data_IF_033675922037
#
_entry.id   IF_033675922037
#
_cell.length_a   1.000
_cell.length_b   1.000
_cell.length_c   1.000
_cell.angle_alpha   90.00
_cell.angle_beta   90.00
_cell.angle_gamma   90.00
#
_symmetry.space_group_name_H-M   'P 1'
#
loop_
_entity.id
_entity.type
_entity.pdbx_description
1 polymer ?
#
# COMPACT_ATOMS: atom_id res chain seq x y z
N UNK A 1 5.41 12.83 40.79
CA UNK A 1 6.01 11.36 40.83
C UNK A 1 7.96 11.39 40.50
N UNK A 2 8.49 10.83 41.06
CA UNK A 2 9.72 10.74 41.75
C UNK A 2 10.48 10.15 40.54
N UNK A 3 9.77 9.55 39.71
CA UNK A 3 10.41 8.60 38.50
C UNK A 3 9.46 8.75 37.53
N UNK A 4 9.94 9.08 36.12
CA UNK A 4 9.48 8.49 34.78
C UNK A 4 9.47 7.85 34.59
N UNK A 5 8.26 7.28 34.13
CA UNK A 5 8.11 5.73 33.56
C UNK A 5 7.42 5.84 32.00
N UNK A 6 7.38 6.62 31.63
CA UNK A 6 5.97 6.66 30.40
C UNK A 6 7.31 7.69 29.20
N UNK A 7 7.37 7.28 27.89
CA UNK A 7 7.81 8.08 27.01
C UNK A 7 9.49 8.21 26.82
N UNK A 8 10.09 7.72 27.75
CA UNK A 8 11.88 8.13 28.21
C UNK A 8 12.56 7.58 27.28
N UNK A 9 12.07 6.84 25.99
CA UNK A 9 13.11 6.68 25.03
C UNK A 9 12.44 7.74 24.02
N UNK A 10 11.56 8.19 23.84
CA UNK A 10 11.25 9.26 22.61
C UNK A 10 11.73 10.48 23.13
N UNK A 11 12.52 10.98 22.04
CA UNK A 11 13.57 11.87 22.03
C UNK A 11 12.72 13.29 21.88
N UNK A 12 12.14 12.77 20.50
CA UNK A 12 11.35 13.86 19.76
C UNK A 12 9.82 13.87 19.77
N UNK A 13 9.02 14.35 19.14
CA UNK A 13 8.13 14.21 18.26
C UNK A 13 7.16 15.58 17.92
N UNK A 14 7.59 15.24 16.25
CA UNK A 14 6.75 16.54 15.32
C UNK A 14 5.30 16.22 15.09
N UNK A 15 4.46 16.92 15.21
CA UNK A 15 2.70 16.69 14.76
C UNK A 15 3.31 16.43 12.94
N UNK A 16 2.50 15.65 12.45
CA UNK A 16 1.88 15.73 11.30
C UNK A 16 0.73 16.04 10.62
N UNK A 17 0.02 16.32 9.51
CA UNK A 17 -1.18 16.89 9.42
C UNK A 17 -2.30 15.54 9.27
N UNK A 18 -3.61 15.91 9.95
CA UNK A 18 -4.09 14.48 10.13
C UNK A 18 -4.78 14.35 8.12
N UNK A 19 -4.26 12.90 8.12
CA UNK A 19 -5.26 12.39 7.05
C UNK A 19 -5.97 13.31 6.06
N UNK A 20 -7.18 13.63 6.83
CA UNK A 20 -8.54 14.25 6.35
C UNK A 20 -7.84 15.78 5.90
N UNK A 21 -7.06 16.36 6.32
CA UNK A 21 -6.20 17.68 6.02
C UNK A 21 -5.91 17.62 4.79
N UNK A 22 -4.44 16.27 4.46
CA UNK A 22 -4.27 16.03 3.26
C UNK A 22 -5.33 15.56 2.26
N UNK A 23 -5.77 15.13 2.32
CA UNK A 23 -6.83 14.27 1.17
C UNK A 23 -7.83 15.62 1.14
N UNK A 24 -7.80 16.46 2.24
CA UNK A 24 -8.99 17.90 1.35
C UNK A 24 -7.95 18.91 0.42
N UNK A 25 -6.39 18.95 0.98
CA UNK A 25 -5.63 19.84 0.52
C UNK A 25 -5.54 19.29 -1.36
N UNK A 26 -5.60 18.11 -1.32
CA UNK A 26 -5.56 17.22 -2.34
C UNK A 26 -6.48 16.36 -2.82
N UNK A 27 -7.55 17.13 -3.24
CA UNK A 27 -8.95 16.11 -3.26
C UNK A 27 -8.87 15.24 -4.69
N UNK A 28 -9.37 13.86 -4.43
CA UNK A 28 -9.54 13.07 -6.44
C UNK A 28 -10.80 13.68 -6.75
N UNK A 29 -10.78 13.73 -8.33
CA UNK A 29 -11.92 14.13 -9.23
C UNK A 29 -12.69 12.76 -9.34
N UNK A 30 -13.62 13.06 -9.72
CA UNK A 30 -14.82 11.70 -10.08
C UNK A 30 -13.86 11.01 -11.05
N UNK A 31 -12.98 11.73 -12.11
CA UNK A 31 -12.43 10.55 -13.19
C UNK A 31 -11.49 9.57 -12.16
N UNK A 32 -10.54 10.45 -11.54
CA UNK A 32 -9.45 9.14 -10.82
C UNK A 32 -10.28 7.95 -9.32
N UNK A 33 -11.25 8.66 -9.14
CA UNK A 33 -12.46 7.91 -8.38
C UNK A 33 -12.78 6.80 -8.91
N UNK A 34 -13.06 6.97 -10.32
CA UNK A 34 -14.25 6.02 -11.54
C UNK A 34 -12.88 5.14 -11.57
N UNK A 35 -11.64 5.61 -12.00
CA UNK A 35 -10.65 4.30 -12.29
C UNK A 35 -10.32 3.45 -11.16
N UNK A 36 -9.75 4.17 -9.78
CA UNK A 36 -9.70 3.09 -8.70
C UNK A 36 -11.05 2.52 -8.25
N UNK A 37 -12.27 2.82 -8.60
CA UNK A 37 -13.34 1.66 -8.26
C UNK A 37 -13.39 0.60 -9.67
N UNK A 38 -13.23 0.70 -10.62
CA UNK A 38 -13.11 -0.11 -11.82
C UNK A 38 -12.33 -0.79 -11.76
N UNK A 39 -10.54 -0.18 -11.35
CA UNK A 39 -9.62 -1.25 -11.40
C UNK A 39 -9.67 -2.23 -10.09
N UNK A 40 -10.27 -1.71 -9.07
CA UNK A 40 -10.63 -2.88 -8.04
C UNK A 40 -11.84 -3.86 -8.57
N UNK A 41 -13.03 -3.34 -9.37
CA UNK A 41 -13.68 -4.43 -9.84
C UNK A 41 -13.30 -5.41 -10.56
N UNK A 42 -12.59 -4.85 -11.43
CA UNK A 42 -12.04 -5.62 -12.59
C UNK A 42 -10.86 -6.95 -11.89
N UNK A 43 -10.00 -6.19 -11.09
CA UNK A 43 -8.79 -7.27 -10.35
C UNK A 43 -9.84 -8.25 -9.43
N UNK A 44 -11.26 -7.61 -8.45
CA UNK A 44 -11.93 -8.89 -7.71
C UNK A 44 -12.85 -9.77 -9.51
N UNK A 45 -12.52 -9.32 -10.21
CA UNK A 45 -13.30 -10.16 -11.22
C UNK A 45 -12.35 -11.01 -11.99
N UNK A 46 -11.07 -10.78 -12.03
CA UNK A 46 -10.05 -11.72 -12.36
C UNK A 46 -9.65 -12.78 -11.68
N UNK A 47 -9.52 -12.64 -10.27
CA UNK A 47 -9.23 -12.98 -8.73
C UNK A 47 -10.08 -14.03 -8.92
N UNK A 48 -11.70 -14.07 -9.58
CA UNK A 48 -12.63 -14.89 -9.63
C UNK A 48 -13.25 -15.55 -10.21
N UNK A 49 -11.93 -15.35 -11.54
CA UNK A 49 -12.23 -16.08 -12.55
C UNK A 49 -13.80 -15.42 -13.85
N UNK A 50 -13.83 -14.54 -13.70
CA UNK A 50 -15.16 -14.00 -14.21
C UNK A 50 -14.51 -12.68 -15.38
N UNK A 51 -13.40 -12.63 -15.51
CA UNK A 51 -12.47 -11.79 -16.33
C UNK A 51 -10.97 -12.51 -16.66
N UNK A 52 -11.13 -12.81 -18.22
CA UNK A 52 -9.52 -13.95 -18.11
C UNK A 52 -8.88 -12.95 -18.37
N UNK A 53 -8.68 -12.13 -18.68
CA UNK A 53 -6.95 -10.97 -18.38
C UNK A 53 -6.35 -11.45 -17.10
N UNK A 54 -5.10 -11.12 -17.74
CA UNK A 54 -3.86 -11.07 -16.52
C UNK A 54 -3.73 -10.02 -15.80
N UNK A 55 -3.86 -9.56 -14.41
CA UNK A 55 -3.65 -8.15 -13.91
C UNK A 55 -1.95 -8.38 -13.87
N UNK A 56 -1.07 -7.24 -14.09
CA UNK A 56 0.11 -7.10 -13.91
C UNK A 56 0.72 -6.12 -13.08
N UNK A 57 0.78 -6.34 -12.19
CA UNK A 57 1.86 -4.93 -10.92
C UNK A 57 3.02 -4.72 -11.34
N UNK A 58 3.41 -3.74 -12.37
CA UNK A 58 4.77 -3.48 -12.56
C UNK A 58 4.91 -2.39 -12.13
N UNK A 59 6.74 -1.87 -12.14
CA UNK A 59 6.93 -0.80 -11.63
C UNK A 59 7.99 -0.64 -11.49
N UNK A 60 9.23 0.32 -10.61
CA UNK A 60 9.92 0.45 -9.87
C UNK A 60 10.11 -0.76 -8.25
N UNK A 61 11.57 -1.09 -8.08
CA UNK A 61 11.39 -1.22 -6.59
C UNK A 61 10.63 -0.62 -5.48
N UNK A 62 10.67 0.76 -5.48
CA UNK A 62 10.57 1.68 -4.55
C UNK A 62 10.93 3.08 -5.16
N UNK A 63 9.39 3.86 -5.21
CA UNK A 63 10.21 5.65 -5.37
C UNK A 63 10.76 6.11 -4.27
N UNK A 64 11.82 6.93 -5.08
CA UNK A 64 12.72 7.77 -4.41
C UNK A 64 13.02 8.87 -4.93
N UNK A 65 12.61 9.11 -6.22
CA UNK A 65 12.44 10.40 -7.21
C UNK A 65 10.77 10.36 -8.13
N UNK A 66 9.95 11.19 -7.43
CA UNK A 66 8.84 11.43 -8.28
C UNK A 66 8.77 12.07 -9.65
N UNK A 67 9.84 12.60 -10.02
CA UNK A 67 9.62 12.94 -11.54
C UNK A 67 10.35 11.58 -12.28
N UNK A 68 11.59 11.04 -12.20
CA UNK A 68 11.37 9.60 -12.59
C UNK A 68 9.96 8.85 -12.69
N UNK A 69 9.47 8.40 -11.13
CA UNK A 69 8.02 8.40 -11.30
C UNK A 69 7.27 8.31 -12.18
N UNK A 70 7.34 10.01 -12.72
CA UNK A 70 6.05 10.17 -13.90
C UNK A 70 6.43 9.59 -14.79
N UNK A 71 8.09 10.06 -15.59
CA UNK A 71 8.26 9.70 -16.70
C UNK A 71 8.01 8.10 -16.94
N UNK A 72 8.32 7.05 -16.11
CA UNK A 72 8.15 6.09 -15.63
C UNK A 72 6.32 5.80 -16.10
N UNK A 73 5.45 6.56 -15.90
CA UNK A 73 4.26 6.58 -16.23
C UNK A 73 3.49 7.12 -17.12
N UNK A 74 3.83 7.77 -17.63
CA UNK A 74 3.69 8.30 -18.95
C UNK A 74 4.24 7.49 -19.96
N UNK A 75 5.28 6.31 -20.07
CA UNK A 75 5.20 5.01 -20.92
C UNK A 75 4.77 4.30 -20.62
N UNK A 76 4.42 3.68 -19.66
CA UNK A 76 3.61 2.81 -18.94
C UNK A 76 2.14 2.82 -19.46
N UNK A 77 1.94 4.54 -19.12
CA UNK A 77 0.17 4.66 -19.69
C UNK A 77 -0.15 4.41 -21.22
N UNK A 78 1.02 4.57 -22.35
CA UNK A 78 1.11 3.93 -23.39
C UNK A 78 0.85 2.36 -23.62
N UNK A 79 1.53 1.54 -22.93
CA UNK A 79 1.31 0.31 -22.89
C UNK A 79 -0.20 -0.26 -22.20
N UNK A 80 0.12 0.45 -21.22
CA UNK A 80 -2.00 -0.06 -20.32
C UNK A 80 -2.99 0.61 -21.87
N UNK A 81 -2.97 1.10 -22.45
CA UNK A 81 -4.09 1.67 -23.95
C UNK A 81 -3.96 0.61 -24.79
N UNK A 82 -2.67 -0.01 -25.13
CA UNK A 82 -2.12 -1.12 -26.48
C UNK A 82 -2.82 -2.30 -26.13
N UNK A 83 -2.45 -2.96 -24.58
CA UNK A 83 -2.73 -4.01 -23.84
C UNK A 83 -3.98 -4.26 -23.42
N UNK A 84 -4.59 -3.22 -23.20
CA UNK A 84 -6.00 -3.53 -22.09
C UNK A 84 -6.93 -4.69 -22.43
N UNK A 85 -7.06 -4.89 -23.46
CA UNK A 85 -7.90 -6.03 -23.81
C UNK A 85 -7.46 -7.27 -22.99
N UNK A 86 -5.58 -7.76 -22.86
CA UNK A 86 -5.76 -8.95 -22.35
C UNK A 86 -4.83 -8.58 -21.02
N UNK A 87 -4.62 -7.63 -20.68
CA UNK A 87 -4.01 -7.42 -19.46
C UNK A 87 -4.31 -5.83 -18.97
N UNK A 88 -4.55 -6.46 -17.63
CA UNK A 88 -4.96 -4.86 -17.32
C UNK A 88 -3.26 -4.59 -16.07
N UNK A 89 -3.11 -3.48 -16.69
CA UNK A 89 -1.85 -2.70 -15.47
C UNK A 89 -2.24 -1.99 -14.33
N UNK A 90 -1.35 -2.30 -13.11
CA UNK A 90 -1.15 -1.78 -12.21
C UNK A 90 0.34 -1.13 -12.05
N UNK A 91 0.10 0.37 -11.72
CA UNK A 91 1.74 0.83 -11.65
C UNK A 91 2.08 0.54 -10.46
N UNK A 92 3.04 0.10 -9.89
CA UNK A 92 3.65 0.01 -8.81
C UNK A 92 4.53 0.80 -8.38
N UNK A 93 3.82 1.57 -7.27
CA UNK A 93 3.84 2.68 -6.52
C UNK A 93 4.67 2.37 -4.78
N UNK A 94 5.60 1.92 -4.70
CA UNK A 94 6.10 1.82 -3.08
C UNK A 94 6.60 2.67 -2.46
N UNK A 95 6.50 3.23 -1.62
CA UNK A 95 7.22 4.53 -0.64
C UNK A 95 7.40 4.48 0.14
N UNK A 96 7.87 2.95 0.51
CA UNK A 96 8.26 2.71 1.90
C UNK A 96 9.22 1.26 1.71
N UNK A 97 10.24 1.14 2.65
CA UNK A 97 10.93 0.21 2.65
C UNK A 97 11.09 -0.85 3.38
N UNK A 98 10.87 -1.80 3.58
CA UNK A 98 11.31 -2.56 4.95
C UNK A 98 12.46 -2.85 5.21
N UNK A 99 13.39 -2.56 6.58
CA UNK A 99 14.55 -2.70 6.63
C UNK A 99 14.57 -3.99 7.73
N UNK A 100 15.60 -4.71 7.64
CA UNK A 100 15.92 -5.76 8.29
C UNK A 100 16.95 -4.71 9.70
N UNK A 101 17.12 -4.14 9.29
CA UNK A 101 18.12 -3.56 10.75
C UNK A 101 17.97 -2.01 10.26
N UNK A 102 19.19 -1.42 9.70
CA UNK A 102 18.66 0.38 9.39
C UNK A 102 18.85 0.70 8.15
N UNK A 103 18.26 1.62 7.73
CA UNK A 103 18.64 2.67 6.43
C UNK A 103 17.57 3.13 5.82
N UNK A 104 17.69 3.67 4.96
CA UNK A 104 16.36 4.40 4.06
C UNK A 104 15.66 3.86 4.09
N UNK A 105 14.40 4.22 4.60
CA UNK A 105 12.74 3.86 5.12
C UNK A 105 11.88 4.14 3.81
N UNK A 106 12.32 4.87 3.16
CA UNK A 106 11.17 5.36 1.73
C UNK A 106 10.99 6.38 1.81
N UNK A 107 10.34 6.97 1.02
CA UNK A 107 10.25 8.25 0.10
C UNK A 107 9.02 9.53 1.49
N UNK A 108 8.16 8.28 1.89
CA UNK A 108 7.01 8.72 3.44
C UNK A 108 8.69 9.27 4.42
N UNK A 109 9.18 8.41 4.69
CA UNK A 109 10.01 8.35 6.50
C UNK A 109 10.99 9.39 6.03
N UNK A 110 11.42 9.85 4.65
CA UNK A 110 12.46 10.62 4.36
C UNK A 110 12.98 10.83 3.33
N UNK A 111 11.94 11.85 2.48
CA UNK A 111 11.90 12.40 1.14
C UNK A 111 13.04 13.13 0.66
N UNK A 112 14.32 13.31 1.65
CA UNK A 112 14.83 14.08 1.34
C UNK A 112 16.61 13.41 1.25
N UNK A 113 16.05 12.07 1.31
CA UNK A 113 17.25 11.05 1.36
C UNK A 113 18.34 11.49 2.33
N UNK A 114 18.30 12.88 3.79
CA UNK A 114 19.49 13.09 4.10
C UNK A 114 18.83 12.99 5.97
N UNK A 115 18.44 12.00 6.09
CA UNK A 115 17.84 12.05 7.54
C UNK A 115 17.23 12.75 8.52
N UNK A 116 16.82 13.72 7.51
CA UNK A 116 15.82 14.90 8.07
C UNK A 116 14.35 14.53 8.52
N UNK A 117 13.88 13.41 8.29
CA UNK A 117 12.72 12.84 8.43
C UNK A 117 11.17 13.35 8.91
N UNK A 118 11.17 14.39 7.11
CA UNK A 118 10.04 15.07 7.18
C UNK A 118 8.95 14.25 6.28
N UNK A 119 8.35 13.96 7.41
CA UNK A 119 7.32 12.74 6.83
C UNK A 119 5.92 13.55 6.70
N UNK A 120 5.49 14.79 7.12
CA UNK A 120 4.70 15.69 6.44
C UNK A 120 4.49 15.64 5.04
N UNK A 121 6.57 16.25 4.83
CA UNK A 121 6.36 16.55 3.18
C UNK A 121 6.21 14.80 2.60
N UNK A 122 7.14 13.67 3.30
CA UNK A 122 6.72 12.76 2.53
C UNK A 122 5.90 12.10 2.24
N UNK A 123 4.87 12.22 3.14
CA UNK A 123 3.49 11.59 3.12
C UNK A 123 2.08 12.69 1.73
N UNK A 124 2.92 14.14 1.60
CA UNK A 124 2.42 15.11 0.86
C UNK A 124 2.94 14.84 -0.60
N UNK A 125 4.08 14.45 -0.92
CA UNK A 125 4.67 13.72 -2.24
C UNK A 125 4.00 12.46 -2.67
N UNK A 126 3.82 11.81 -1.72
CA UNK A 126 3.22 10.36 -1.93
C UNK A 126 1.79 10.76 -2.47
N UNK A 127 1.14 11.48 -2.02
CA UNK A 127 -0.21 11.63 -2.57
C UNK A 127 -0.72 12.31 -3.40
N UNK A 128 0.48 13.63 -4.10
CA UNK A 128 0.58 14.26 -4.89
C UNK A 128 1.10 13.20 -6.48
N UNK A 129 1.88 12.28 -6.23
CA UNK A 129 2.31 11.36 -7.05
C UNK A 129 1.36 10.67 -7.09
N UNK A 130 0.79 10.45 -6.55
CA UNK A 130 -0.47 9.15 -6.66
C UNK A 130 -1.33 9.20 -7.95
N UNK A 131 -1.77 11.17 -7.52
CA UNK A 131 -2.71 11.75 -8.04
C UNK A 131 -2.46 11.85 -9.28
N UNK A 132 -0.94 12.48 -9.48
CA UNK A 132 -0.30 12.56 -11.23
C UNK A 132 -0.61 11.98 -11.94
N UNK A 133 -0.03 10.60 -11.54
CA UNK A 133 -0.33 9.14 -11.89
C UNK A 133 -1.33 8.31 -12.20
N UNK A 134 -2.79 8.90 -12.05
CA UNK A 134 -4.04 8.28 -11.83
C UNK A 134 -4.35 9.58 -12.64
N UNK A 135 -3.82 10.53 -13.07
CA UNK A 135 -4.37 11.49 -14.22
C UNK A 135 -3.91 11.00 -15.47
N UNK A 136 -2.73 10.03 -15.44
CA UNK A 136 -2.49 9.49 -16.72
C UNK A 136 -3.54 8.76 -16.83
N UNK A 137 -4.52 7.77 -16.07
CA UNK A 137 -5.06 6.80 -16.12
C UNK A 137 -4.47 6.00 -16.35
N UNK A 138 -3.83 5.46 -15.09
CA UNK A 138 -2.94 4.88 -14.53
C UNK A 138 -3.29 4.02 -13.09
N UNK A 139 -3.57 2.73 -12.78
CA UNK A 139 -4.13 2.65 -11.73
C UNK A 139 -2.84 1.88 -10.41
N UNK A 140 -2.70 2.93 -9.62
CA UNK A 140 -1.67 2.69 -8.70
C UNK A 140 -1.81 1.33 -8.04
N UNK A 141 -0.27 0.62 -7.68
CA UNK A 141 -0.66 -0.31 -6.32
C UNK A 141 0.77 -0.03 -5.34
N UNK A 142 0.69 -0.48 -4.17
CA UNK A 142 1.85 0.36 -2.70
C UNK A 142 1.79 -1.18 -1.78
N UNK A 143 2.75 -1.00 -1.10
CA UNK A 143 2.71 -1.67 0.02
C UNK A 143 2.44 -1.15 1.64
N UNK A 144 1.41 -1.59 1.93
CA UNK A 144 1.53 -1.36 3.58
C UNK A 144 2.31 -1.54 4.22
N UNK A 145 3.07 -1.04 5.02
CA UNK A 145 4.06 -1.85 6.54
C UNK A 145 4.11 -0.99 7.38
N UNK A 146 3.01 0.47 7.37
CA UNK A 146 2.55 0.55 8.71
C UNK A 146 1.09 0.60 8.48
N UNK A 147 0.34 1.13 10.06
CA UNK A 147 -0.97 0.85 10.00
C UNK A 147 -1.55 2.50 10.12
N UNK A 148 -1.22 3.30 9.57
CA UNK A 148 -1.19 4.77 9.80
C UNK A 148 -1.40 5.60 8.12
N UNK A 149 -0.29 5.17 7.65
CA UNK A 149 0.25 5.80 6.00
C UNK A 149 -1.22 5.27 5.21
N UNK A 150 -1.96 4.36 5.10
CA UNK A 150 -2.94 4.02 4.77
C UNK A 150 -3.79 4.99 4.22
N UNK A 151 -4.52 5.49 5.81
CA UNK A 151 -5.24 7.04 6.11
C UNK A 151 -5.38 7.84 4.97
N UNK A 152 -3.89 8.21 4.95
CA UNK A 152 -3.53 9.30 3.36
C UNK A 152 -3.40 9.04 2.08
N UNK A 153 -3.54 7.73 1.97
CA UNK A 153 -3.46 7.57 0.41
C UNK A 153 -4.07 6.04 -0.66
N UNK A 154 -5.07 5.66 0.60
CA UNK A 154 -5.73 3.92 0.24
C UNK A 154 -7.07 5.00 -0.33
N UNK A 155 -7.36 5.97 -0.96
CA UNK A 155 -8.36 6.64 -1.58
C UNK A 155 -8.15 6.63 -3.03
N UNK A 156 -6.52 6.23 -3.48
CA UNK A 156 -6.24 6.43 -4.68
C UNK A 156 -5.06 4.95 -4.86
N UNK A 157 -5.46 3.96 -3.67
CA UNK A 157 -4.44 3.05 -4.45
C UNK A 157 -5.22 1.97 -4.88
N UNK A 158 -5.32 1.22 -6.06
CA UNK A 158 -6.26 0.63 -6.56
C UNK A 158 -5.94 -1.72 -6.16
N UNK A 159 -4.44 -1.73 -5.66
CA UNK A 159 -4.50 -2.65 -4.76
C UNK A 159 -3.26 -2.57 -4.41
N UNK A 160 -3.63 -3.32 -3.16
CA UNK A 160 -2.51 -3.21 -2.00
C UNK A 160 -1.53 -4.33 -1.45
N UNK A 161 -0.36 -4.58 -1.22
CA UNK A 161 0.46 -5.90 -0.73
C UNK A 161 1.27 -5.73 0.72
N UNK A 162 0.99 -6.88 1.64
CA UNK A 162 1.39 -7.15 2.45
C UNK A 162 3.03 -8.14 2.03
N UNK A 163 3.83 -7.26 2.75
CA UNK A 163 5.11 -8.02 2.84
C UNK A 163 5.27 -9.47 3.49
N UNK A 164 6.28 -10.13 2.72
CA UNK A 164 6.35 -11.24 3.15
C UNK A 164 7.08 -11.31 5.13
N UNK A 165 7.77 -9.81 5.47
CA UNK A 165 8.37 -9.91 6.62
C UNK A 165 6.82 -9.46 7.44
N UNK A 166 5.79 -9.05 7.11
CA UNK A 166 4.69 -8.99 7.94
C UNK A 166 3.46 -9.57 7.58
N UNK A 167 3.21 -10.42 6.94
CA UNK A 167 2.89 -11.49 7.11
C UNK A 167 1.80 -12.55 7.98
N UNK A 168 3.38 -12.20 8.54
CA UNK A 168 3.07 -13.22 10.55
C UNK A 168 2.31 -11.61 11.13
N UNK A 169 2.37 -10.99 10.74
CA UNK A 169 1.80 -9.41 12.24
C UNK A 169 0.12 -9.86 11.94
N UNK A 170 -0.47 -9.75 13.51
CA UNK A 170 -1.87 -9.78 13.18
C UNK A 170 -2.48 -8.14 12.40
N UNK A 171 -1.24 -7.20 13.26
CA UNK A 171 -2.05 -5.92 12.74
C UNK A 171 -2.32 -5.82 11.24
N UNK A 172 -1.30 -6.56 10.76
CA UNK A 172 -1.46 -6.18 9.07
C UNK A 172 -2.24 -7.53 8.45
N UNK A 173 -2.60 -8.56 9.38
CA UNK A 173 -3.82 -9.04 8.82
C UNK A 173 -5.11 -8.78 9.11
N UNK A 174 -5.44 -7.78 9.98
CA UNK A 174 -6.46 -7.12 10.74
C UNK A 174 -6.71 -5.85 9.73
N UNK A 175 -5.63 -5.08 9.08
CA UNK A 175 -5.11 -3.78 8.37
C UNK A 175 -5.70 -4.14 7.00
N UNK A 176 -5.60 -5.91 6.71
CA UNK A 176 -5.38 -6.10 5.04
C UNK A 176 -7.27 -6.53 5.21
N UNK A 177 -7.77 -7.07 6.06
CA UNK A 177 -9.05 -7.20 6.61
C UNK A 177 -10.10 -5.95 6.24
N UNK A 178 -9.74 -5.09 6.47
CA UNK A 178 -10.57 -3.48 6.50
C UNK A 178 -10.00 -2.86 5.02
N UNK A 179 -8.92 -3.19 4.55
CA UNK A 179 -8.49 -1.90 3.15
C UNK A 179 -9.17 -2.27 2.09
N UNK A 180 -10.09 -1.69 1.18
CA UNK A 180 -10.86 -0.87 0.36
C UNK A 180 -10.26 -1.67 -0.85
N UNK A 181 -9.32 -2.32 -1.46
CA UNK A 181 -8.49 -2.42 -2.27
C UNK A 181 -8.07 -4.11 -2.38
N UNK A 182 -8.12 -5.07 -3.68
CA UNK A 182 -7.71 -6.56 -3.50
C UNK A 182 -6.00 -6.51 -2.65
N UNK A 183 -6.12 -6.99 -1.97
CA UNK A 183 -4.63 -7.41 -1.25
C UNK A 183 -3.75 -8.49 -1.61
N UNK A 184 -2.70 -8.56 -2.16
CA UNK A 184 -1.39 -9.81 -2.15
C UNK A 184 -1.10 -9.64 -1.30
N UNK A 185 -1.14 -11.00 -0.54
CA UNK A 185 -0.06 -11.36 0.82
C UNK A 185 1.52 -12.23 0.17
N UNK A 186 2.40 -11.94 0.67
CA UNK A 186 3.55 -12.31 -0.10
C UNK A 186 3.93 -13.25 0.74
N UNK A 187 3.86 -14.94 0.69
CA UNK A 187 4.71 -15.84 0.98
C UNK A 187 6.44 -15.29 1.88
N UNK A 188 6.53 -15.92 3.06
CA UNK A 188 7.71 -16.27 3.74
C UNK A 188 9.04 -15.86 3.23
N UNK A 189 10.10 -14.90 4.33
CA UNK A 189 11.34 -15.01 3.22
C UNK A 189 12.13 -16.05 3.05
N UNK A 190 11.85 -17.00 3.54
CA UNK A 190 12.21 -18.61 3.74
C UNK A 190 12.01 -19.35 2.50
N UNK A 191 10.46 -18.69 1.81
CA UNK A 191 9.94 -19.40 0.67
C UNK A 191 8.63 -19.73 0.73
N UNK A 192 8.60 -19.93 2.63
CA UNK A 192 7.15 -20.87 3.20
C UNK A 192 6.08 -20.43 2.82
N UNK A 193 5.15 -21.00 2.34
CA UNK A 193 3.74 -20.54 2.03
C UNK A 193 2.41 -20.35 2.96
N UNK A 194 2.86 -20.99 3.90
CA UNK A 194 1.53 -21.21 5.11
C UNK A 194 1.82 -19.31 5.87
N UNK A 195 2.42 -18.81 6.03
CA UNK A 195 2.32 -17.44 6.26
C UNK A 195 1.50 -16.58 5.45
N UNK A 196 1.59 -16.52 4.00
CA UNK A 196 0.59 -16.15 3.68
C UNK A 196 -0.68 -16.29 3.09
N UNK A 197 -1.17 -18.40 3.58
CA UNK A 197 -2.19 -18.55 3.28
C UNK A 197 -2.94 -18.49 4.76
N UNK A 198 -2.26 -18.58 5.75
CA UNK A 198 -3.00 -18.07 7.07
C UNK A 198 -2.78 -16.98 6.94
N UNK A 199 -2.33 -15.36 6.24
CA UNK A 199 -2.61 -14.41 6.60
C UNK A 199 -4.07 -13.90 5.48
N UNK A 200 -4.23 -14.58 4.37
CA UNK A 200 -5.54 -14.86 3.55
C UNK A 200 -6.84 -15.03 4.06
N UNK A 201 -6.85 -16.28 5.02
CA UNK A 201 -7.54 -16.69 6.00
C UNK A 201 -8.08 -15.59 6.50
N UNK A 202 -6.95 -15.23 7.64
CA UNK A 202 -7.30 -14.04 8.38
C UNK A 202 -7.95 -12.83 8.01
N UNK A 203 -7.34 -12.57 6.66
CA UNK A 203 -7.88 -11.23 6.11
C UNK A 203 -9.36 -11.53 5.41
N UNK A 204 -9.62 -12.54 5.00
CA UNK A 204 -10.99 -13.10 4.91
C UNK A 204 -11.91 -12.92 5.64
N UNK A 205 -12.11 -13.07 6.81
CA UNK A 205 -12.96 -12.21 8.22
C UNK A 205 -13.14 -11.18 8.38
N UNK A 206 -14.06 -10.28 9.53
CA UNK A 206 -14.34 -9.52 9.87
C UNK A 206 -13.41 -10.00 11.10
N UNK A 207 -12.58 -8.27 11.69
CA UNK A 207 -11.56 -8.33 13.02
C UNK A 207 -12.58 -6.97 13.56
N UNK A 208 -12.07 -6.61 14.53
CA UNK A 208 -12.48 -5.25 16.02
C UNK A 208 -10.89 -5.24 16.29
N UNK A 209 -10.12 -4.01 15.72
CA UNK A 209 -9.21 -3.86 16.75
C UNK A 209 -9.00 -1.89 16.92
N UNK A 210 -8.05 -1.53 17.21
CA UNK A 210 -7.93 -0.69 17.62
C UNK A 210 -7.06 0.27 16.60
N UNK A 211 -7.40 1.55 15.82
CA UNK A 211 -7.11 1.83 14.87
C UNK A 211 -7.27 3.47 15.01
N UNK A 212 -6.16 3.72 14.03
CA UNK A 212 -6.58 5.30 13.60
C UNK A 212 -7.97 5.78 12.27
N UNK A 213 -8.56 6.95 12.48
CA UNK A 213 -9.43 6.99 11.80
C UNK A 213 -8.62 8.33 10.70
N UNK A 214 -9.17 8.89 9.62
CA UNK A 214 -8.55 9.97 9.00
C UNK A 214 -9.01 11.40 9.58
N UNK A 215 -9.42 11.63 10.90
CA UNK A 215 -9.26 12.22 11.46
C UNK A 215 -8.17 12.60 12.91
N UNK A 216 -7.49 11.74 12.50
CA UNK A 216 -6.30 11.19 13.40
C UNK A 216 -6.64 11.04 14.77
N UNK A 217 -8.06 10.35 15.10
CA UNK A 217 -8.53 10.11 16.18
C UNK A 217 -8.36 8.45 16.33
N UNK A 218 -8.23 7.93 17.44
CA UNK A 218 -7.90 6.37 18.08
C UNK A 218 -9.02 6.02 17.93
N UNK A 219 -9.72 5.49 17.64
CA UNK A 219 -10.92 4.44 17.27
C UNK A 219 -11.44 3.23 17.15
N UNK A 220 -11.76 1.75 17.71
CA UNK A 220 -12.42 1.06 17.61
C UNK A 220 -13.06 0.59 15.85
N UNK A 221 -12.26 -0.09 15.33
CA UNK A 221 -12.44 -0.60 13.94
C UNK A 221 -13.00 -1.82 13.74
N UNK A 222 -14.36 -1.84 13.62
CA UNK A 222 -14.90 -2.92 12.93
C UNK A 222 -14.66 -3.57 11.40
N UNK A 223 -14.12 -4.29 10.67
CA UNK A 223 -14.03 -4.67 9.31
C UNK A 223 -14.79 -5.54 8.48
N UNK A 224 -15.25 -5.67 8.10
CA UNK A 224 -16.28 -6.72 7.02
C UNK A 224 -15.21 -8.18 6.78
N UNK A 225 -13.88 -7.35 6.23
CA UNK A 225 -13.31 -8.81 5.98
C UNK A 225 -13.09 -8.24 4.21
N UNK A 226 -12.29 -8.99 3.79
CA UNK A 226 -11.63 -8.64 2.43
C UNK A 226 -11.45 -10.20 1.68
N UNK A 227 -12.18 -10.61 0.86
CA UNK A 227 -12.69 -11.71 -0.05
C UNK A 227 -11.44 -11.68 -1.20
N UNK A 228 -10.89 -10.54 -1.63
CA UNK A 228 -9.74 -10.33 -2.67
C UNK A 228 -8.30 -10.63 -2.43
N UNK A 229 -8.36 -10.84 -1.15
CA UNK A 229 -7.06 -11.45 -0.49
C UNK A 229 -6.77 -12.46 -1.10
N UNK A 230 -4.92 -12.19 -1.49
CA UNK A 230 -3.92 -13.49 -2.64
C UNK A 230 -2.97 -13.59 -2.11
N UNK A 231 -2.47 -15.00 -2.83
CA UNK A 231 -1.18 -14.70 -2.51
C UNK A 231 -0.07 -13.96 -3.76
N UNK A 232 0.90 -13.80 -3.47
CA UNK A 232 2.04 -13.18 -3.78
C UNK A 232 3.11 -14.40 -4.10
N UNK A 233 3.58 -14.92 -4.90
CA UNK A 233 4.05 -15.90 -5.12
C UNK A 233 5.95 -15.07 -5.18
N UNK A 234 6.90 -14.96 -4.36
CA UNK A 234 8.30 -14.56 -4.04
C UNK A 234 8.80 -15.65 -4.18
N UNK A 235 10.33 -15.63 -4.81
CA UNK A 235 11.19 -16.99 -4.01
C UNK A 235 12.06 -16.40 -2.96
N UNK A 236 12.35 -18.01 -2.33
CA UNK A 236 12.71 -18.14 -1.30
C UNK A 236 14.50 -18.58 -1.06
N UNK A 237 15.00 -18.99 0.08
CA UNK A 237 16.75 -19.45 -0.26
C UNK A 237 16.71 -20.62 -1.12
N UNK A 238 15.89 -21.21 -1.66
CA UNK A 238 15.45 -22.46 -2.32
C UNK A 238 14.61 -22.00 -3.53
N UNK A 239 14.62 -22.24 -4.82
CA UNK A 239 13.47 -21.34 -5.28
C UNK A 239 12.02 -22.83 -5.09
N UNK A 240 11.05 -22.40 -5.14
CA UNK A 240 9.77 -23.32 -4.41
C UNK A 240 8.68 -22.87 -5.94
N UNK A 241 9.23 -22.82 -6.86
CA UNK A 241 8.76 -22.56 -7.95
C UNK A 241 9.18 -23.89 -9.24
N UNK A 242 8.87 -24.69 -9.30
CA UNK A 242 9.14 -25.90 -10.57
C UNK A 242 7.91 -25.67 -11.37
#
# INVERSE_FOLDING_TARGET
>A
MNYSTDNTRIVDRKKVPAPYELVNKYPINDEISKLVYGTRNEISQILHHKDDRIFVVVGPCSIHDPQSAIEYAERLSIENKKFSENILLVMRVYFEKPRTTVGWKGLINDPDINETYNIAKGLEMARKLLIEIAELGLPAGTEFLDPISPQYVTDIISWGAIGARTAESQIHRELASGLSCPIGIKNGTDGGLKAAIDGIQAANHSHVFLGATKEADIAMLKTAGNNDAHIILRGGKVPNFD
#
